data_IF_964620827671
#
_entry.id   IF_964620827671
#
_cell.length_a   1.000
_cell.length_b   1.000
_cell.length_c   1.000
_cell.angle_alpha   90.00
_cell.angle_beta   90.00
_cell.angle_gamma   90.00
#
_symmetry.space_group_name_H-M   'P 1'
#
loop_
_entity.id
_entity.type
_entity.pdbx_description
1 polymer ?
#
# COMPACT_ATOMS: atom_id res chain seq x y z
N UNK A 1 -24.59 -19.33 3.41
CA UNK A 1 -23.39 -18.74 2.73
C UNK A 1 -22.14 -18.26 3.86
N UNK A 2 -21.13 -18.96 3.91
CA UNK A 2 -19.70 -19.29 4.81
C UNK A 2 -19.47 -17.47 4.44
N UNK A 3 -19.59 -16.80 6.08
CA UNK A 3 -19.05 -15.49 6.24
C UNK A 3 -17.70 -15.65 5.76
N UNK A 4 -17.54 -15.20 4.85
CA UNK A 4 -16.11 -14.89 4.51
C UNK A 4 -15.06 -13.71 5.73
N UNK A 5 -14.45 -14.06 6.31
CA UNK A 5 -13.51 -13.63 7.50
C UNK A 5 -11.90 -13.54 7.26
N UNK A 6 -11.38 -12.17 7.63
CA UNK A 6 -9.92 -12.27 7.32
C UNK A 6 -8.96 -13.63 8.33
N UNK A 7 -7.90 -13.96 7.53
CA UNK A 7 -7.25 -14.75 8.12
C UNK A 7 -6.42 -14.20 9.40
N UNK A 8 -6.06 -12.91 9.16
CA UNK A 8 -5.68 -12.06 9.92
C UNK A 8 -6.26 -10.64 10.33
N UNK A 9 -5.94 -9.98 11.16
CA UNK A 9 -6.75 -8.71 11.74
C UNK A 9 -6.25 -7.54 10.86
N UNK A 10 -7.24 -6.82 10.08
CA UNK A 10 -6.76 -5.97 9.02
C UNK A 10 -6.44 -4.31 10.08
N UNK A 11 -4.95 -3.87 9.01
CA UNK A 11 -4.40 -3.35 9.70
C UNK A 11 -4.85 -2.11 8.93
N UNK A 12 -4.53 -0.75 9.65
CA UNK A 12 -4.63 0.61 8.85
C UNK A 12 -3.69 0.80 7.51
N UNK A 13 -2.56 0.16 7.67
CA UNK A 13 -2.00 -0.29 6.64
C UNK A 13 -2.21 -0.85 5.28
N UNK A 14 -3.11 -1.67 5.34
CA UNK A 14 -3.54 -2.56 4.69
C UNK A 14 -4.63 -1.51 3.63
N UNK A 15 -5.51 -0.83 4.38
CA UNK A 15 -6.52 -0.10 3.68
C UNK A 15 -5.89 1.19 3.17
N UNK A 16 -4.78 2.03 3.97
CA UNK A 16 -3.99 2.90 3.26
C UNK A 16 -3.37 2.28 1.81
N UNK A 17 -2.86 1.47 2.22
CA UNK A 17 -2.30 0.83 0.48
C UNK A 17 -2.86 0.06 -0.50
N UNK A 18 -4.68 -0.33 -0.30
CA UNK A 18 -5.49 -0.46 -1.03
C UNK A 18 -5.97 0.91 -1.82
N UNK A 19 -6.59 1.58 -0.45
CA UNK A 19 -7.00 2.97 -1.45
C UNK A 19 -5.71 4.25 -2.02
N UNK A 20 -4.46 3.98 -2.25
CA UNK A 20 -3.40 4.45 -2.44
C UNK A 20 -3.20 3.98 -3.84
N UNK A 21 -3.17 2.41 -4.11
CA UNK A 21 -3.53 1.74 -5.64
C UNK A 21 -5.21 2.12 -6.42
N UNK A 22 -5.76 2.27 -5.77
CA UNK A 22 -7.07 3.18 -6.46
C UNK A 22 -6.62 4.11 -6.85
N UNK A 23 -6.31 5.26 -5.94
CA UNK A 23 -5.73 6.38 -6.78
C UNK A 23 -4.97 6.64 -7.92
N UNK A 24 -4.03 5.51 -7.87
CA UNK A 24 -2.78 5.29 -8.89
C UNK A 24 -3.73 4.63 -9.99
N UNK A 25 -4.09 4.07 -9.59
CA UNK A 25 -5.24 3.49 -11.26
C UNK A 25 -6.48 4.43 -11.75
N UNK A 26 -6.73 5.12 -10.90
CA UNK A 26 -7.84 6.55 -11.29
C UNK A 26 -6.70 7.92 -11.88
N UNK A 27 -5.20 7.60 -11.62
CA UNK A 27 -4.15 8.35 -12.11
C UNK A 27 -3.53 7.96 -13.67
N UNK A 28 -4.07 6.77 -14.17
CA UNK A 28 -3.97 5.90 -15.50
C UNK A 28 -2.68 4.58 -15.12
N UNK A 29 -1.81 4.54 -14.01
CA UNK A 29 -1.59 3.73 -13.62
C UNK A 29 -1.65 1.95 -14.26
N UNK A 30 -0.68 1.28 -14.87
CA UNK A 30 -1.77 0.16 -14.44
C UNK A 30 -1.58 -0.36 -13.30
N UNK A 31 -2.67 -1.73 -13.39
CA UNK A 31 -2.91 -2.61 -11.67
C UNK A 31 -1.38 -3.14 -11.19
N UNK A 32 -0.71 -3.57 -11.82
CA UNK A 32 0.64 -3.92 -11.51
C UNK A 32 1.30 -2.77 -10.43
N UNK A 33 1.65 -1.66 -11.38
CA UNK A 33 2.75 -0.26 -10.71
C UNK A 33 1.62 0.11 -9.78
N UNK A 34 0.33 0.17 -9.59
CA UNK A 34 -0.70 0.32 -8.83
C UNK A 34 -0.62 0.14 -7.49
N UNK A 35 -0.25 -1.54 -7.43
CA UNK A 35 -0.19 -1.99 -6.00
C UNK A 35 1.18 -2.06 -5.51
N UNK A 36 2.26 -1.84 -6.46
CA UNK A 36 3.37 -1.28 -5.83
C UNK A 36 3.80 -0.22 -5.38
N UNK A 37 3.03 0.97 -6.30
CA UNK A 37 3.03 2.18 -5.54
C UNK A 37 2.19 2.66 -4.47
N UNK A 38 1.04 1.87 -3.91
CA UNK A 38 0.20 2.12 -2.55
C UNK A 38 0.97 0.78 -2.01
N UNK A 39 1.78 -0.24 -1.99
CA UNK A 39 2.64 -0.84 -0.71
C UNK A 39 3.87 0.10 -0.34
N UNK A 40 4.12 0.85 -1.56
CA UNK A 40 5.58 1.54 -1.09
C UNK A 40 5.39 3.00 -0.37
N UNK A 41 4.44 3.69 -0.53
CA UNK A 41 3.81 4.56 -0.04
C UNK A 41 3.26 4.32 1.33
N UNK A 42 2.56 3.44 1.73
CA UNK A 42 2.07 2.85 2.85
C UNK A 42 3.31 2.45 3.99
N UNK A 43 4.50 1.98 3.46
CA UNK A 43 5.68 1.65 3.92
C UNK A 43 6.30 2.95 4.02
N UNK A 44 6.62 3.89 3.48
CA UNK A 44 6.97 6.00 3.42
C UNK A 44 6.75 6.08 4.70
N UNK A 45 5.29 6.19 4.64
CA UNK A 45 4.76 6.46 6.05
C UNK A 45 4.56 6.18 7.38
N UNK A 46 4.82 4.50 7.21
CA UNK A 46 4.61 4.02 8.53
C UNK A 46 6.51 4.13 9.15
N UNK A 47 7.47 3.92 7.90
CA UNK A 47 9.09 4.41 8.06
C UNK A 47 8.97 5.70 8.64
N UNK A 48 8.59 6.43 8.43
CA UNK A 48 8.47 8.31 8.82
C UNK A 48 7.75 8.31 10.05
N UNK A 49 6.55 7.70 10.06
CA UNK A 49 6.46 7.75 11.78
C UNK A 49 7.22 6.88 12.79
N UNK A 50 7.82 5.76 12.47
CA UNK A 50 8.57 5.38 13.31
C UNK A 50 9.86 5.84 13.84
N UNK A 51 9.98 7.02 12.89
CA UNK A 51 11.50 7.63 13.03
C UNK A 51 13.03 6.83 12.18
N UNK A 52 12.29 5.98 11.52
CA UNK A 52 13.21 4.96 10.64
C UNK A 52 14.13 5.95 9.22
N UNK A 53 12.90 6.96 8.78
CA UNK A 53 13.63 7.39 7.55
C UNK A 53 14.02 8.78 8.98
N UNK A 54 15.38 9.07 8.12
CA UNK A 54 15.71 10.74 8.65
C UNK A 54 14.94 12.02 7.77
N UNK A 55 14.25 12.72 8.32
CA UNK A 55 13.31 13.94 7.44
C UNK A 55 14.55 14.21 6.71
N UNK A 56 14.12 14.97 5.60
CA UNK A 56 15.56 15.42 4.27
C UNK A 56 15.26 16.95 4.72
N UNK A 57 16.52 16.90 6.19
CA UNK A 57 17.11 18.23 6.55
C UNK A 57 17.74 18.47 5.70
N UNK A 58 16.89 19.95 4.65
CA UNK A 58 17.82 20.65 3.81
C UNK A 58 18.94 21.12 3.80
N UNK A 59 20.21 20.46 4.09
CA UNK A 59 21.51 20.69 3.87
C UNK A 59 21.94 19.96 2.60
N UNK A 60 22.20 20.68 1.81
CA UNK A 60 23.04 20.46 0.91
C UNK A 60 24.23 20.20 1.44
N UNK A 61 24.72 18.68 0.97
CA UNK A 61 25.89 18.18 0.44
C UNK A 61 26.02 18.08 -0.95
N UNK A 62 26.88 18.44 -1.74
CA UNK A 62 28.00 18.23 -2.73
C UNK A 62 28.79 16.91 -2.54
N UNK A 63 28.81 16.32 -3.09
CA UNK A 63 30.28 15.66 -2.76
C UNK A 63 29.76 14.02 -2.91
N UNK A 64 29.02 13.19 -3.24
CA UNK A 64 28.89 12.30 -4.18
C UNK A 64 28.95 11.59 -6.22
N UNK A 65 29.03 12.60 -6.42
CA UNK A 65 28.94 12.57 -8.04
C UNK A 65 29.97 11.79 -8.40
N UNK A 66 29.74 10.35 -8.37
CA UNK A 66 30.69 9.41 -9.56
C UNK A 66 30.48 8.08 -9.26
N UNK A 67 29.11 7.97 -9.43
CA UNK A 67 29.14 5.98 -10.00
C UNK A 67 27.24 5.77 -9.65
N UNK A 68 26.56 5.74 -11.10
CA UNK A 68 25.53 5.26 -11.67
C UNK A 68 25.44 6.15 -12.50
N UNK A 69 25.92 6.07 -14.10
CA UNK A 69 25.46 6.72 -15.51
C UNK A 69 24.44 5.05 -15.49
N UNK A 70 23.29 5.44 -16.15
CA UNK A 70 22.69 4.29 -16.33
C UNK A 70 21.33 4.36 -15.33
N UNK A 71 20.71 5.41 -15.41
CA UNK A 71 18.91 5.94 -14.55
C UNK A 71 18.26 5.07 -15.67
N UNK A 72 17.86 3.83 -15.68
CA UNK A 72 16.77 2.94 -16.43
C UNK A 72 15.85 3.42 -15.76
N UNK A 73 14.65 4.09 -15.72
CA UNK A 73 13.46 4.91 -15.33
C UNK A 73 13.08 3.26 -14.61
N UNK A 74 13.26 3.28 -13.21
CA UNK A 74 13.23 2.04 -12.35
C UNK A 74 11.68 2.02 -12.44
N UNK A 75 11.07 1.10 -13.12
CA UNK A 75 9.59 0.78 -13.16
C UNK A 75 9.12 0.97 -11.53
N UNK A 76 9.83 0.51 -11.00
CA UNK A 76 9.34 0.18 -9.93
C UNK A 76 9.65 1.32 -8.78
N UNK A 77 9.06 1.43 -7.45
CA UNK A 77 9.74 2.54 -6.38
C UNK A 77 10.05 1.71 -5.17
N UNK A 78 11.37 1.64 -5.40
CA UNK A 78 12.58 1.08 -3.93
C UNK A 78 12.20 1.57 -2.73
N UNK A 79 12.34 1.01 -2.05
CA UNK A 79 12.18 0.95 -0.43
C UNK A 79 13.70 0.31 0.38
N UNK A 80 14.35 1.00 0.87
CA UNK A 80 15.14 0.20 1.34
C UNK A 80 16.14 -0.91 0.31
N UNK A 81 16.13 -0.71 -1.28
CA UNK A 81 17.11 -1.51 -1.70
C UNK A 81 16.28 -2.75 -2.05
N UNK A 82 15.22 -2.97 -1.75
CA UNK A 82 14.05 -3.95 -2.23
C UNK A 82 12.83 -3.41 -2.76
N UNK A 83 12.34 -3.68 -4.59
CA UNK A 83 11.59 -3.14 -5.03
C UNK A 83 10.26 -3.09 -4.66
N UNK A 84 9.52 -2.56 -4.79
CA UNK A 84 8.38 -2.43 -4.24
C UNK A 84 6.84 -2.91 -5.24
N UNK A 85 6.77 -4.14 -5.45
CA UNK A 85 6.20 -5.05 -6.41
C UNK A 85 4.52 -5.49 -6.12
N UNK A 86 3.70 -5.29 -7.40
CA UNK A 86 2.62 -6.09 -7.13
C UNK A 86 3.14 -7.93 -6.32
N UNK A 87 3.77 -8.74 -6.63
CA UNK A 87 4.12 -9.66 -6.16
C UNK A 87 4.12 -9.70 -4.35
N UNK A 88 4.68 -8.39 -4.00
CA UNK A 88 5.00 -8.20 -2.60
C UNK A 88 3.68 -7.68 -2.22
N UNK A 89 2.71 -6.63 -2.67
CA UNK A 89 1.17 -6.41 -2.31
C UNK A 89 1.03 -7.59 -1.80
N UNK A 90 0.70 -8.33 -2.88
CA UNK A 90 0.16 -9.87 -2.56
C UNK A 90 0.40 -10.51 -1.91
N UNK A 91 2.06 -10.92 -1.62
CA UNK A 91 2.40 -11.36 -0.25
C UNK A 91 1.59 -10.70 1.17
N UNK A 92 2.08 -9.09 1.42
CA UNK A 92 1.91 -8.62 2.71
C UNK A 92 0.63 -8.36 3.15
N UNK A 93 -0.23 -8.18 2.08
CA UNK A 93 -1.67 -7.95 2.14
C UNK A 93 -2.19 -8.89 1.69
N UNK A 94 -2.61 -9.08 0.39
CA UNK A 94 -3.80 -10.33 0.03
C UNK A 94 -3.20 -11.83 0.46
N UNK A 95 -1.93 -12.10 0.82
CA UNK A 95 -2.11 -13.56 1.17
C UNK A 95 -2.01 -13.63 2.57
N UNK A 96 -1.55 -12.34 3.23
CA UNK A 96 -1.63 -12.29 4.92
C UNK A 96 -2.88 -12.37 5.44
N UNK A 97 -4.31 -11.69 4.61
CA UNK A 97 -6.16 -11.52 5.26
C UNK A 97 -6.57 -12.50 4.39
N UNK A 98 -5.91 -13.20 3.80
CA UNK A 98 -6.70 -14.63 2.95
C UNK A 98 -6.94 -13.67 1.67
N UNK A 99 -6.86 -14.35 0.40
CA UNK A 99 -6.98 -14.47 -0.89
C UNK A 99 -8.51 -14.20 -0.93
N UNK A 100 -9.67 -14.78 -0.77
CA UNK A 100 -11.05 -15.22 -0.92
C UNK A 100 -11.48 -13.89 -0.49
N UNK A 101 -11.09 -13.38 1.24
CA UNK A 101 -11.27 -12.31 1.53
C UNK A 101 -11.23 -11.04 1.06
N UNK A 102 -10.09 -11.00 0.45
CA UNK A 102 -9.49 -9.62 -0.32
C UNK A 102 -10.38 -9.39 -0.95
N UNK A 103 -10.38 -10.74 -2.20
CA UNK A 103 -11.05 -10.51 -3.47
C UNK A 103 -12.70 -10.01 -3.48
N UNK A 104 -13.23 -10.67 -2.24
CA UNK A 104 -14.64 -10.53 -2.67
C UNK A 104 -15.36 -9.61 -1.23
N UNK A 105 -14.71 -9.18 -0.41
CA UNK A 105 -14.94 -8.64 0.63
C UNK A 105 -14.09 -7.07 0.46
N UNK A 106 -12.68 -6.96 1.46
CA UNK A 106 -12.14 -5.99 1.25
C UNK A 106 -11.75 -5.24 0.38
N UNK A 107 -11.40 -5.40 -1.54
CA UNK A 107 -10.97 -4.83 -2.16
C UNK A 107 -12.74 -4.49 -3.09
N UNK A 108 -13.67 -5.08 -2.77
CA UNK A 108 -14.61 -4.22 -3.36
C UNK A 108 -15.16 -2.78 -2.50
N UNK A 109 -15.24 -3.58 -0.85
CA UNK A 109 -15.80 -2.64 -0.18
C UNK A 109 -15.11 -0.89 -0.42
N UNK A 110 -13.82 -1.76 -0.39
CA UNK A 110 -12.54 -0.57 -0.56
C UNK A 110 -12.79 0.37 -2.27
N UNK A 111 -12.83 -0.54 -2.59
CA UNK A 111 -13.77 0.37 -4.12
C UNK A 111 -14.36 0.96 -4.08
N UNK A 112 -15.85 0.80 -3.61
CA UNK A 112 -17.12 0.77 -3.39
C UNK A 112 -16.98 2.68 -2.71
N UNK A 113 -16.48 2.78 -1.62
CA UNK A 113 -16.13 3.69 -1.07
C UNK A 113 -15.52 4.61 -1.45
N UNK A 114 -14.25 4.32 -1.93
CA UNK A 114 -13.41 5.15 -2.84
C UNK A 114 -14.09 5.79 -3.94
N UNK A 115 -15.35 5.18 -4.61
CA UNK A 115 -15.99 5.49 -5.64
C UNK A 115 -16.96 6.37 -5.33
N UNK A 116 -17.24 6.47 -4.30
CA UNK A 116 -18.29 6.91 -3.47
C UNK A 116 -17.90 8.40 -2.91
N UNK A 117 -16.38 8.62 -3.09
CA UNK A 117 -16.03 9.67 -2.64
C UNK A 117 -15.22 10.02 -1.28
N UNK A 118 -15.20 8.76 -0.12
CA UNK A 118 -15.02 9.11 0.97
C UNK A 118 -13.74 9.03 1.23
N UNK A 119 -13.40 9.71 2.15
CA UNK A 119 -11.59 9.81 2.48
C UNK A 119 -11.21 8.73 3.25
N UNK A 120 -10.18 8.19 3.28
CA UNK A 120 -8.88 7.01 3.67
C UNK A 120 -9.34 7.10 5.33
N UNK A 121 -9.63 8.15 5.75
CA UNK A 121 -9.82 8.02 7.39
C UNK A 121 -11.27 7.40 7.54
N UNK A 122 -12.31 7.52 6.89
CA UNK A 122 -13.57 6.90 6.91
C UNK A 122 -13.71 5.93 6.59
N UNK A 123 -13.10 5.61 5.70
CA UNK A 123 -13.07 4.26 5.54
C UNK A 123 -12.20 3.03 6.36
N UNK A 124 -10.99 3.87 6.35
CA UNK A 124 -10.65 3.14 7.72
C UNK A 124 -11.36 2.40 8.79
N UNK A 125 -11.91 3.65 9.28
CA UNK A 125 -12.53 3.50 10.96
C UNK A 125 -13.77 3.06 10.63
N UNK A 126 -14.72 3.11 9.57
CA UNK A 126 -15.51 2.33 9.64
C UNK A 126 -15.50 0.94 9.16
N UNK A 127 -15.00 0.68 7.94
CA UNK A 127 -14.89 -1.54 7.56
C UNK A 127 -13.86 -1.68 8.74
N UNK A 128 -12.74 -1.55 9.07
CA UNK A 128 -11.89 -2.23 10.33
C UNK A 128 -13.12 -2.78 10.91
N UNK A 129 -13.44 -1.53 11.37
CA UNK A 129 -14.32 -2.26 12.87
C UNK A 129 -14.89 -3.81 13.33
N UNK A 130 -15.64 -3.95 11.39
CA UNK A 130 -16.09 -4.60 11.31
C UNK A 130 -15.59 -6.36 11.00
N UNK A 131 -14.41 -6.13 10.50
CA UNK A 131 -13.56 -7.41 9.73
C UNK A 131 -12.53 -7.91 10.99
N UNK A 132 -13.01 -8.97 12.02
CA UNK A 132 -12.61 -9.76 12.68
C UNK A 132 -12.22 -11.30 12.13
N UNK A 133 -10.79 -11.64 12.77
CA UNK A 133 -10.39 -12.92 12.10
C UNK A 133 -11.23 -14.03 11.98
N UNK A 134 -10.72 -15.17 11.74
CA UNK A 134 -11.67 -16.09 12.29
C UNK A 134 -11.10 -16.51 13.79
N UNK A 135 -11.45 -16.92 14.63
CA UNK A 135 -11.04 -17.49 15.63
C UNK A 135 -10.68 -18.80 15.58
#
# INVERSE_FOLDING_TARGET
MAELKPNAPIRRFDVFAEYNRLEAVKKGESAAQAKGYGLWLAKVVAAQKFGRLKKPTGEKKEGEEKEKKKERKKKWHDLSGIPQTDKLFDKEIVNRMGKAFYAKVFSPAIQEAFDEGKEYREIRDALRREWKPKK
#
